data_IF_506658372704
#
_entry.id   IF_506658372704
#
_cell.length_a   1.000
_cell.length_b   1.000
_cell.length_c   1.000
_cell.angle_alpha   90.00
_cell.angle_beta   90.00
_cell.angle_gamma   90.00
#
_symmetry.space_group_name_H-M   'P 1'
#
loop_
_entity.id
_entity.type
_entity.pdbx_description
1 polymer ?
#
# COMPACT_ATOMS: atom_id res chain seq x y z
N UNK A 1 -15.62 19.55 -12.94
CA UNK A 1 -16.17 20.37 -11.67
C UNK A 1 -15.24 18.77 -11.18
N UNK A 2 -14.57 18.93 -9.87
CA UNK A 2 -13.92 17.94 -9.54
C UNK A 2 -14.74 17.25 -8.98
N UNK A 3 -14.24 15.78 -8.24
CA UNK A 3 -14.96 15.10 -7.84
C UNK A 3 -15.28 14.99 -6.36
N UNK A 4 -14.48 15.92 -5.63
CA UNK A 4 -14.49 16.10 -3.95
C UNK A 4 -15.77 17.14 -4.02
N UNK A 5 -15.91 18.43 -5.55
CA UNK A 5 -16.90 19.26 -5.22
C UNK A 5 -18.43 18.13 -5.40
N UNK A 6 -18.29 17.46 -6.83
CA UNK A 6 -19.21 16.49 -6.51
C UNK A 6 -20.04 15.51 -5.55
N UNK A 7 -18.99 15.32 -4.76
CA UNK A 7 -19.62 14.35 -3.70
C UNK A 7 -19.73 15.33 -2.98
N UNK A 8 -19.48 16.82 -2.52
CA UNK A 8 -20.03 17.36 -1.83
C UNK A 8 -21.57 18.01 -1.70
N UNK A 9 -22.08 17.86 -2.88
CA UNK A 9 -23.25 18.43 -3.50
C UNK A 9 -24.36 16.99 -3.71
N UNK A 10 -24.18 16.07 -4.05
CA UNK A 10 -24.65 14.83 -4.54
C UNK A 10 -24.01 13.57 -4.16
N UNK A 11 -23.80 13.13 -2.72
CA UNK A 11 -22.91 12.03 -2.55
C UNK A 11 -23.42 10.38 -3.18
N UNK A 12 -24.54 10.07 -3.92
CA UNK A 12 -24.58 9.02 -4.73
C UNK A 12 -23.62 9.29 -6.08
N UNK A 13 -24.04 10.17 -6.61
CA UNK A 13 -23.43 10.55 -8.10
C UNK A 13 -21.80 10.55 -8.02
N UNK A 14 -21.31 11.31 -6.88
CA UNK A 14 -20.15 11.32 -6.29
C UNK A 14 -19.27 10.01 -6.02
N UNK A 15 -19.98 9.23 -5.50
CA UNK A 15 -19.42 8.01 -4.95
C UNK A 15 -19.35 7.18 -6.78
N UNK A 16 -20.16 6.89 -7.12
CA UNK A 16 -19.90 6.10 -8.28
C UNK A 16 -19.01 7.33 -9.22
N UNK A 17 -18.70 8.38 -9.18
CA UNK A 17 -17.32 8.92 -9.75
C UNK A 17 -15.90 8.22 -9.38
N UNK A 18 -16.42 8.90 -8.15
CA UNK A 18 -15.22 8.13 -7.27
C UNK A 18 -14.75 7.18 -7.47
N UNK A 19 -15.62 5.90 -7.38
CA UNK A 19 -14.88 4.34 -7.98
C UNK A 19 -14.74 4.32 -9.14
N UNK A 20 -15.06 4.64 -10.20
CA UNK A 20 -14.86 4.60 -11.33
C UNK A 20 -13.67 5.03 -11.90
N UNK A 21 -13.08 6.37 -11.16
CA UNK A 21 -12.54 7.14 -11.37
C UNK A 21 -10.89 6.47 -10.80
N UNK A 22 -11.15 6.55 -9.57
CA UNK A 22 -9.94 6.39 -8.76
C UNK A 22 -9.83 4.30 -8.34
N UNK A 23 -11.10 3.66 -8.05
CA UNK A 23 -11.27 2.31 -7.33
C UNK A 23 -10.00 1.74 -8.20
N UNK A 24 -9.85 1.58 -9.43
CA UNK A 24 -9.05 0.67 -9.93
C UNK A 24 -7.29 0.55 -9.25
N UNK A 25 -7.13 1.86 -8.90
CA UNK A 25 -5.70 3.01 -9.25
C UNK A 25 -5.48 2.11 -7.09
N UNK A 26 -6.54 2.92 -6.54
CA UNK A 26 -6.61 2.56 -4.74
C UNK A 26 -6.69 0.81 -4.52
N UNK A 27 -7.52 0.46 -5.58
CA UNK A 27 -6.79 -1.29 -5.08
C UNK A 27 -5.84 -1.87 -5.47
N UNK A 28 -5.58 -1.50 -6.37
CA UNK A 28 -3.65 -1.36 -6.55
C UNK A 28 -2.87 -1.41 -5.43
N UNK A 29 -3.13 0.12 -4.77
CA UNK A 29 -2.22 -0.02 -3.51
C UNK A 29 -2.24 -0.72 -2.15
N UNK A 30 -3.70 -0.91 -2.35
CA UNK A 30 -4.84 -1.28 -0.88
C UNK A 30 -4.18 -3.39 -1.42
N UNK A 31 -3.96 -3.89 -2.51
CA UNK A 31 -2.71 -4.82 -2.79
C UNK A 31 -1.63 -5.12 -2.11
N UNK A 32 -0.70 -3.98 -2.60
CA UNK A 32 0.47 -4.15 -2.64
C UNK A 32 0.62 -3.92 -0.82
N UNK A 33 -0.34 -3.24 0.03
CA UNK A 33 0.04 -3.23 1.08
C UNK A 33 -1.05 -4.77 1.69
N UNK A 34 -1.78 -4.99 1.14
CA UNK A 34 -2.30 -6.30 2.01
C UNK A 34 -1.69 -7.76 1.79
N UNK A 35 -1.43 -7.51 0.51
CA UNK A 35 -1.13 -9.01 -0.09
C UNK A 35 -2.53 -10.17 -0.38
N UNK A 36 -3.29 -9.63 -0.02
CA UNK A 36 -4.50 -10.39 0.03
C UNK A 36 -5.70 -9.62 -0.87
N UNK A 37 -6.55 -9.83 -1.31
CA UNK A 37 -6.85 -9.69 -2.53
C UNK A 37 -8.38 -9.11 -1.73
N UNK A 38 -9.27 -9.84 -0.52
CA UNK A 38 -10.15 -9.87 0.26
C UNK A 38 -10.10 -8.81 0.97
N UNK A 39 -9.04 -8.61 1.44
CA UNK A 39 -8.46 -7.75 2.80
C UNK A 39 -8.12 -6.50 1.49
N UNK A 40 -7.71 -6.49 0.18
CA UNK A 40 -7.78 -5.20 0.13
C UNK A 40 -9.14 -4.73 -0.61
N UNK A 41 -9.72 -5.54 -1.12
CA UNK A 41 -11.69 -4.90 -1.73
C UNK A 41 -12.12 -4.24 -0.18
N UNK A 42 -11.98 -5.12 1.42
CA UNK A 42 -12.52 -4.25 2.53
C UNK A 42 -12.26 -2.87 3.07
N UNK A 43 -10.93 -3.38 2.48
CA UNK A 43 -9.76 -2.25 2.53
C UNK A 43 -10.17 -0.67 1.98
N UNK A 44 -10.32 -0.68 0.62
CA UNK A 44 -10.70 0.26 -0.48
C UNK A 44 -12.44 0.55 -0.21
N UNK A 45 -13.13 -0.41 0.35
CA UNK A 45 -14.46 -0.28 0.38
C UNK A 45 -14.53 1.12 1.77
N UNK A 46 -14.13 0.85 2.84
CA UNK A 46 -13.29 1.33 4.03
C UNK A 46 -13.61 2.55 3.74
N UNK A 47 -12.10 2.68 2.96
CA UNK A 47 -11.66 4.05 2.35
C UNK A 47 -12.44 5.15 1.72
N UNK A 48 -13.34 4.21 0.67
CA UNK A 48 -14.43 5.28 0.01
C UNK A 48 -15.46 5.94 0.64
N UNK A 49 -16.44 4.80 2.10
CA UNK A 49 -17.29 5.28 2.60
C UNK A 49 -16.20 6.38 3.97
N UNK A 50 -15.23 6.59 4.23
CA UNK A 50 -14.32 7.27 5.25
C UNK A 50 -14.19 8.70 4.37
N UNK A 51 -13.74 8.64 2.98
CA UNK A 51 -13.65 9.53 1.96
C UNK A 51 -15.04 10.30 1.77
N UNK A 52 -16.03 10.14 1.54
CA UNK A 52 -17.88 10.48 1.40
C UNK A 52 -18.11 11.08 2.63
N UNK A 53 -17.71 10.58 3.77
CA UNK A 53 -18.24 10.81 5.27
C UNK A 53 -17.38 12.36 5.18
N UNK A 54 -15.92 12.00 5.23
CA UNK A 54 -15.06 13.20 5.45
C UNK A 54 -14.52 13.96 4.73
N UNK A 55 -15.33 14.43 3.36
CA UNK A 55 -15.03 15.13 1.81
C UNK A 55 -14.96 16.91 2.63
N UNK A 56 -15.77 16.90 3.67
CA UNK A 56 -15.21 18.92 3.85
C UNK A 56 -14.43 19.14 4.37
N UNK A 57 -13.30 17.80 5.13
CA UNK A 57 -12.38 17.72 5.60
C UNK A 57 -11.06 18.16 4.83
N UNK A 58 -11.17 17.70 3.03
CA UNK A 58 -10.17 17.74 2.41
C UNK A 58 -9.70 19.36 1.89
N UNK A 59 -8.96 19.80 2.26
CA UNK A 59 -8.35 21.23 1.86
C UNK A 59 -7.54 21.55 0.65
N UNK A 60 -7.70 20.58 -0.12
CA UNK A 60 -7.13 20.65 -1.48
C UNK A 60 -5.15 21.13 -1.30
N UNK A 61 -4.53 20.72 0.07
CA UNK A 61 -2.86 21.12 0.07
C UNK A 61 -2.18 19.53 -0.29
N UNK A 62 -2.71 18.52 -0.71
CA UNK A 62 -2.32 17.50 -1.11
C UNK A 62 -2.94 17.02 -2.44
N UNK A 63 -2.88 16.32 -3.67
CA UNK A 63 -3.50 15.63 -4.48
C UNK A 63 -4.66 14.63 -3.42
N UNK A 64 -5.64 14.70 -4.81
CA UNK A 64 -7.10 14.19 -3.96
C UNK A 64 -7.01 12.77 -3.60
N UNK A 65 -5.78 12.34 -4.17
CA UNK A 65 -5.52 10.57 -4.23
C UNK A 65 -4.80 10.22 -3.30
N UNK A 66 -3.54 11.28 -2.90
CA UNK A 66 -2.74 10.92 -1.85
C UNK A 66 -3.55 10.83 -0.63
N UNK A 67 -4.55 12.01 -0.41
CA UNK A 67 -5.24 12.55 1.06
C UNK A 67 -6.42 10.74 0.84
N UNK A 68 -6.99 10.23 -0.14
CA UNK A 68 -7.00 9.30 -0.01
C UNK A 68 -6.31 7.74 0.52
N UNK A 69 -5.31 7.84 -0.08
CA UNK A 69 -3.91 6.92 0.21
C UNK A 69 -3.70 6.90 1.73
N UNK A 70 -3.95 8.35 2.50
CA UNK A 70 -3.23 8.25 3.78
C UNK A 70 -4.54 7.83 4.54
N UNK A 71 -5.62 7.67 3.96
CA UNK A 71 -6.81 7.18 4.50
C UNK A 71 -6.75 5.79 5.30
N UNK A 72 -6.43 5.21 3.72
CA UNK A 72 -6.00 3.97 3.52
C UNK A 72 -5.06 3.38 4.13
N UNK A 73 -4.27 3.94 3.77
CA UNK A 73 -2.74 3.38 4.96
C UNK A 73 -2.77 3.81 6.47
N UNK A 74 -4.07 4.11 6.98
CA UNK A 74 -4.35 4.94 8.24
C UNK A 74 -4.71 3.25 8.89
N UNK A 75 -6.34 3.05 7.95
CA UNK A 75 -6.75 2.00 8.25
C UNK A 75 -5.85 0.06 7.89
N UNK A 76 -5.18 0.22 7.16
CA UNK A 76 -4.22 -0.84 7.09
C UNK A 76 -3.21 -1.03 8.07
N UNK A 77 -2.43 0.08 8.39
CA UNK A 77 -1.70 -0.03 9.83
C UNK A 77 -2.67 0.03 11.19
N UNK A 78 -4.14 0.57 11.58
CA UNK A 78 -4.65 -0.11 12.47
C UNK A 78 -5.09 -1.51 12.51
N UNK A 79 -5.70 -2.03 11.11
CA UNK A 79 -5.84 -3.67 10.95
C UNK A 79 -4.46 -4.87 11.32
N UNK A 80 -3.47 -4.09 10.95
CA UNK A 80 -1.89 -4.77 11.02
C UNK A 80 -1.69 -4.86 12.75
N UNK A 81 -1.97 -3.34 13.57
CA UNK A 81 -1.91 -3.35 15.31
C UNK A 81 -3.26 -4.34 15.60
N UNK A 82 -4.32 -4.42 15.58
CA UNK A 82 -5.30 -5.36 15.57
C UNK A 82 -4.91 -7.03 15.92
N UNK A 83 -4.20 -7.15 14.43
CA UNK A 83 -3.88 -8.68 14.04
C UNK A 83 -2.96 -8.91 14.97
N UNK A 84 -2.18 -7.98 15.33
CA UNK A 84 -0.51 -8.42 16.53
C UNK A 84 -1.48 -8.34 17.57
N UNK A 85 -2.07 -7.47 18.00
CA UNK A 85 -2.59 -7.64 19.83
C UNK A 85 -3.60 -8.77 20.11
N UNK A 86 -4.52 -9.30 18.96
CA UNK A 86 -5.13 -10.42 19.23
C UNK A 86 -4.18 -12.25 18.61
N UNK A 87 -3.36 -11.31 17.98
CA UNK A 87 -1.99 -12.98 18.24
C UNK A 87 -1.32 -12.96 19.44
N UNK A 88 -1.03 -11.86 20.22
CA UNK A 88 -0.38 -11.96 21.68
C UNK A 88 -1.29 -12.44 22.85
N UNK A 89 -2.57 -12.54 22.23
CA UNK A 89 -3.61 -13.07 23.36
C UNK A 89 -4.02 -14.27 23.62
N UNK A 90 -3.81 -14.99 21.93
CA UNK A 90 -4.65 -16.20 21.92
C UNK A 90 -3.57 -17.41 21.73
N UNK A 91 -2.21 -17.10 21.30
CA UNK A 91 -0.76 -18.30 21.08
C UNK A 91 0.71 -17.93 21.77
N UNK A 92 1.16 -18.20 22.80
CA UNK A 92 2.23 -18.76 23.08
C UNK A 92 3.07 -19.68 22.42
N UNK A 93 2.58 -20.21 21.12
CA UNK A 93 3.46 -20.54 20.40
C UNK A 93 3.32 -19.93 18.90
N UNK A 94 4.34 -19.41 18.93
CA UNK A 94 4.29 -18.48 16.99
C UNK A 94 4.06 -20.24 16.09
N UNK A 95 2.51 -19.35 15.32
CA UNK A 95 2.22 -20.19 14.63
C UNK A 95 3.83 -20.51 13.31
N UNK A 96 4.47 -21.36 13.37
CA UNK A 96 5.28 -21.92 12.24
C UNK A 96 4.25 -21.42 10.44
N UNK A 97 4.76 -20.22 10.43
CA UNK A 97 4.81 -19.83 9.36
C UNK A 97 4.86 -20.05 8.07
N UNK A 98 4.87 -21.41 7.52
CA UNK A 98 5.32 -21.85 6.08
C UNK A 98 5.06 -21.08 5.18
N UNK A 99 6.50 -20.05 5.29
CA UNK A 99 6.12 -19.11 4.02
C UNK A 99 6.07 -19.51 2.80
N UNK A 100 4.47 -19.96 2.01
CA UNK A 100 4.38 -20.89 1.17
C UNK A 100 4.38 -19.98 0.00
N UNK A 101 5.13 -18.47 0.08
CA UNK A 101 5.60 -17.64 -0.92
C UNK A 101 6.04 -19.11 -2.24
N UNK A 102 5.82 -18.87 -3.56
CA UNK A 102 6.64 -19.63 -4.33
C UNK A 102 7.85 -19.05 -4.22
N UNK A 103 9.03 -19.88 -3.99
CA UNK A 103 10.67 -19.74 -3.90
C UNK A 103 10.64 -18.76 -5.15
N UNK A 104 10.99 -17.55 -5.10
CA UNK A 104 11.61 -16.41 -6.51
C UNK A 104 12.32 -16.85 -7.63
N UNK A 105 13.38 -17.92 -7.31
CA UNK A 105 13.91 -18.67 -8.25
C UNK A 105 12.97 -20.03 -9.11
N UNK A 106 12.01 -20.53 -8.87
CA UNK A 106 11.38 -20.88 -9.48
C UNK A 106 11.07 -20.87 -10.74
N UNK A 107 10.10 -19.47 -10.64
CA UNK A 107 9.19 -19.42 -11.42
C UNK A 107 9.94 -17.99 -12.66
N UNK A 108 11.16 -18.52 -13.14
CA UNK A 108 12.33 -17.34 -13.52
C UNK A 108 12.20 -17.87 -15.00
N UNK A 109 11.11 -17.93 -16.01
CA UNK A 109 11.24 -17.76 -17.41
C UNK A 109 10.71 -16.91 -18.08
N UNK A 110 11.46 -15.68 -18.50
CA UNK A 110 10.86 -14.38 -18.98
C UNK A 110 10.53 -13.66 -18.16
N UNK A 111 10.66 -13.11 -16.69
CA UNK A 111 10.11 -12.01 -16.34
C UNK A 111 10.64 -10.64 -16.63
N UNK A 112 10.11 -9.45 -17.37
CA UNK A 112 10.23 -8.53 -17.52
C UNK A 112 10.71 -7.42 -16.45
N UNK A 113 11.56 -6.30 -16.58
CA UNK A 113 11.90 -5.96 -15.33
C UNK A 113 10.89 -4.76 -14.73
N UNK A 114 9.72 -5.07 -15.01
CA UNK A 114 8.50 -4.34 -14.83
C UNK A 114 7.82 -5.25 -13.25
N UNK A 115 7.83 -6.32 -14.27
CA UNK A 115 7.53 -7.64 -12.98
C UNK A 115 8.07 -8.38 -11.80
N UNK A 116 9.30 -7.98 -12.49
CA UNK A 116 10.52 -8.66 -11.05
C UNK A 116 10.51 -7.40 -9.79
N UNK A 117 10.37 -5.94 -10.85
CA UNK A 117 10.30 -5.20 -9.55
C UNK A 117 9.12 -5.12 -8.55
N UNK A 118 7.78 -5.41 -9.28
CA UNK A 118 6.51 -5.69 -8.50
C UNK A 118 6.74 -7.11 -7.64
N UNK A 119 7.27 -8.36 -7.87
CA UNK A 119 7.63 -9.39 -7.04
C UNK A 119 8.81 -8.84 -6.16
N UNK A 120 9.51 -8.16 -6.23
CA UNK A 120 10.48 -7.57 -5.55
C UNK A 120 9.89 -6.55 -4.18
N UNK A 121 9.36 -5.85 -4.64
CA UNK A 121 8.19 -4.95 -3.79
C UNK A 121 7.12 -5.81 -2.55
N UNK A 122 6.42 -6.86 -3.94
CA UNK A 122 5.81 -8.08 -2.34
C UNK A 122 6.75 -8.46 -1.80
N UNK A 123 7.92 -8.69 -1.89
CA UNK A 123 9.02 -9.73 -1.11
C UNK A 123 9.22 -8.71 0.00
N UNK A 124 9.26 -7.14 0.04
CA UNK A 124 9.50 -6.08 1.12
C UNK A 124 8.56 -6.78 2.74
N UNK A 125 9.52 -6.27 3.85
CA UNK A 125 8.49 -6.17 5.16
C UNK A 125 7.35 -5.15 4.49
N UNK A 126 6.56 -5.50 5.46
CA UNK A 126 5.37 -4.67 5.24
C UNK A 126 5.65 -3.04 5.83
N UNK A 127 6.64 -2.47 6.63
CA UNK A 127 6.97 -0.96 6.62
C UNK A 127 7.43 -0.83 5.81
N UNK A 128 8.56 -1.90 5.02
CA UNK A 128 9.51 -0.62 4.40
C UNK A 128 8.81 -1.13 2.49
N UNK A 129 7.85 -2.27 2.74
CA UNK A 129 6.65 -1.67 1.22
C UNK A 129 5.52 -0.88 1.31
N UNK A 130 4.94 -0.35 2.62
CA UNK A 130 4.17 1.02 2.82
C UNK A 130 4.84 1.83 2.14
N UNK A 131 5.96 2.08 3.03
CA UNK A 131 6.66 3.54 2.57
C UNK A 131 7.09 3.53 0.68
N UNK A 132 7.57 2.60 0.67
CA UNK A 132 7.59 2.16 -1.62
C UNK A 132 6.76 2.53 -1.77
N UNK A 133 5.27 1.69 -1.57
CA UNK A 133 3.93 1.77 -2.41
C UNK A 133 3.36 3.08 -2.08
N UNK A 134 3.64 3.93 -1.25
CA UNK A 134 2.89 5.01 -1.04
C UNK A 134 3.85 6.11 -1.71
N UNK A 135 5.11 6.30 -1.65
CA UNK A 135 5.90 7.39 -2.49
C UNK A 135 6.39 7.19 -3.94
N UNK A 136 6.33 6.06 -4.64
CA UNK A 136 6.74 5.80 -6.22
C UNK A 136 5.63 5.04 -6.40
N UNK A 137 4.16 4.67 -6.11
CA UNK A 137 3.53 4.17 -6.84
C UNK A 137 2.01 5.62 -6.33
N UNK A 138 1.80 6.02 -5.58
CA UNK A 138 1.06 7.09 -5.17
C UNK A 138 1.38 8.64 -5.05
N UNK A 139 2.94 8.40 -5.71
CA UNK A 139 3.11 10.04 -5.59
C UNK A 139 3.18 10.76 -3.97
N UNK A 140 3.23 10.29 -3.25
CA UNK A 140 2.94 10.58 -1.69
C UNK A 140 4.41 11.58 -1.44
N UNK A 141 4.47 12.91 -1.12
CA UNK A 141 5.77 13.32 -0.62
C UNK A 141 5.86 12.69 0.37
N UNK A 142 7.47 12.80 1.40
CA UNK A 142 7.59 11.97 2.61
C UNK A 142 7.15 12.76 3.75
N UNK A 143 6.90 14.01 4.00
CA UNK A 143 5.72 14.74 5.10
C UNK A 143 4.14 13.93 5.19
N UNK A 144 3.53 13.77 4.14
CA UNK A 144 2.26 12.65 4.13
C UNK A 144 2.42 11.81 4.23
N UNK A 145 3.76 10.87 3.70
CA UNK A 145 3.70 9.66 4.13
C UNK A 145 3.85 9.38 5.45
N UNK A 146 4.68 10.12 6.32
CA UNK A 146 5.12 10.69 7.56
C UNK A 146 3.80 10.48 8.48
N UNK A 147 2.85 11.57 7.97
CA UNK A 147 1.78 12.04 8.74
C UNK A 147 0.53 10.93 8.42
N UNK A 148 0.64 10.23 7.51
CA UNK A 148 -0.36 9.03 7.32
C UNK A 148 -0.42 8.10 7.87
N UNK A 149 1.21 7.05 8.32
CA UNK A 149 1.32 6.13 9.07
C UNK A 149 1.92 6.20 10.14
N UNK A 150 1.89 7.74 11.11
CA UNK A 150 2.16 8.50 12.18
C UNK A 150 3.70 8.17 12.91
N UNK A 151 4.69 8.27 11.67
CA UNK A 151 6.15 8.02 12.45
C UNK A 151 6.75 9.76 11.83
N UNK A 152 8.05 9.41 12.44
CA UNK A 152 9.06 10.54 12.32
C UNK A 152 9.40 10.85 10.71
N UNK A 153 9.87 11.89 10.06
CA UNK A 153 9.73 11.85 8.36
C UNK A 153 11.12 11.06 8.90
N UNK A 154 12.32 11.03 9.56
CA UNK A 154 14.04 10.65 9.32
C UNK A 154 13.21 9.14 9.12
N UNK A 155 12.40 8.40 9.47
CA UNK A 155 11.53 7.01 9.57
C UNK A 155 11.58 6.53 8.32
N UNK A 156 10.67 7.58 7.45
CA UNK A 156 10.29 7.09 5.88
C UNK A 156 11.59 7.59 5.10
N UNK A 157 12.58 8.43 5.62
CA UNK A 157 13.30 8.49 4.67
C UNK A 157 14.31 6.91 4.57
N UNK A 158 14.45 6.26 6.02
CA UNK A 158 14.99 5.24 6.15
C UNK A 158 14.45 3.73 5.83
N UNK A 159 13.51 3.90 5.56
CA UNK A 159 12.41 2.94 4.97
C UNK A 159 12.76 2.62 3.53
N UNK A 160 12.79 4.10 2.88
CA UNK A 160 12.76 4.30 1.31
C UNK A 160 14.05 4.25 1.33
N UNK A 161 15.11 4.42 1.89
CA UNK A 161 16.60 3.72 1.63
C UNK A 161 16.75 2.26 1.45
N UNK A 162 16.21 1.69 2.75
CA UNK A 162 16.21 0.03 2.81
C UNK A 162 15.69 -0.28 1.86
N UNK A 163 14.13 -0.33 1.76
CA UNK A 163 13.42 -0.67 1.00
C UNK A 163 13.90 -0.77 -0.58
N UNK A 164 14.40 0.19 -1.51
CA UNK A 164 15.28 0.75 -2.70
C UNK A 164 16.56 -0.59 -2.54
N UNK A 165 17.15 -0.82 -1.36
CA UNK A 165 18.30 -1.45 -1.41
C UNK A 165 17.89 -3.17 -1.69
N UNK A 166 16.78 -3.50 -0.88
CA UNK A 166 16.45 -4.75 -0.88
C UNK A 166 16.01 -5.04 -2.09
N UNK A 167 15.16 -3.86 -2.96
CA UNK A 167 14.72 -3.76 -4.48
C UNK A 167 15.93 -4.45 -5.34
N UNK A 168 16.79 -3.73 -4.86
CA UNK A 168 17.62 -3.62 -5.87
C UNK A 168 18.49 -5.42 -5.82
N UNK A 169 18.62 -5.67 -4.43
CA UNK A 169 19.46 -7.39 -4.50
C UNK A 169 18.35 -8.17 -4.85
N UNK A 170 16.60 -8.28 -4.41
CA UNK A 170 16.16 -9.20 -5.00
C UNK A 170 16.20 -9.00 -6.58
N UNK A 171 16.40 -7.66 -7.45
CA UNK A 171 16.07 -7.62 -8.84
C UNK A 171 17.21 -8.52 -9.30
N UNK A 172 18.45 -8.19 -8.74
CA UNK A 172 20.21 -8.31 -9.27
C UNK A 172 19.76 -9.76 -9.39
N UNK A 173 19.47 -10.46 -7.95
CA UNK A 173 19.52 -12.14 -7.85
C UNK A 173 19.02 -12.60 -8.97
N UNK A 174 17.92 -12.21 -9.77
CA UNK A 174 16.66 -12.56 -10.93
C UNK A 174 17.48 -12.32 -12.02
N UNK A 175 18.10 -11.23 -12.15
CA UNK A 175 18.74 -10.81 -13.53
C UNK A 175 19.58 -11.21 -13.38
N UNK A 176 20.98 -11.26 -11.82
CA UNK A 176 22.25 -11.62 -12.17
C UNK A 176 22.72 -13.16 -12.31
N UNK A 177 22.01 -14.16 -11.84
CA UNK A 177 21.91 -15.57 -12.32
C UNK A 177 21.60 -16.08 -13.61
N UNK A 178 21.42 -14.88 -14.59
CA UNK A 178 21.25 -14.69 -16.30
C UNK A 178 22.82 -14.42 -17.00
N UNK A 179 23.77 -14.44 -16.50
CA UNK A 179 25.64 -14.37 -16.67
C UNK A 179 26.17 -16.00 -16.58
N UNK A 180 26.12 -16.61 -17.20
CA UNK A 180 26.60 -17.81 -17.17
C UNK A 180 26.84 -18.01 -18.65
#
# INVERSE_FOLDING_TARGET
>A
MPIWSLIAENKERGAEALVKEYGARLYATAFHLCQNGQDAEDLVFRTFDRVIERIQSYKSQSSFFAWMCAILANFHRMDARRKAANALVFDPEPPDRVDERPNPSEALVAIDEATAIRVAVDALPEDLRTAIVLHYFDDMSVPEIAAAIEVPEGTVYWRLHEGRKMIREIVSKVFGGNRI
#
